data_IF_533655450948
#
_entry.id   IF_533655450948
#
_cell.length_a   1.000
_cell.length_b   1.000
_cell.length_c   1.000
_cell.angle_alpha   90.00
_cell.angle_beta   90.00
_cell.angle_gamma   90.00
#
_symmetry.space_group_name_H-M   'P 1'
#
loop_
_entity.id
_entity.type
_entity.pdbx_description
1 polymer ?
#
# COMPACT_ATOMS: atom_id res chain seq x y z
N UNK A 1 23.61 -21.66 -5.36
CA UNK A 1 24.26 -20.66 -4.49
C UNK A 1 23.69 -19.28 -5.00
N UNK A 2 22.76 -18.36 -4.77
CA UNK A 2 22.65 -16.81 -4.79
C UNK A 2 22.64 -16.51 -3.55
N UNK A 3 24.15 -16.06 -3.05
CA UNK A 3 24.68 -14.89 -2.74
C UNK A 3 24.19 -13.68 -3.23
N UNK A 4 23.57 -12.80 -1.98
CA UNK A 4 23.39 -11.44 -2.66
C UNK A 4 24.39 -10.80 -2.26
N UNK A 5 25.28 -10.90 -3.50
CA UNK A 5 26.44 -10.37 -4.04
C UNK A 5 26.66 -9.21 -3.10
N UNK A 6 27.43 -9.27 -1.99
CA UNK A 6 28.88 -8.31 -1.19
C UNK A 6 29.78 -7.87 -2.42
N UNK A 7 29.27 -7.30 -2.87
CA UNK A 7 30.24 -6.07 -4.05
C UNK A 7 29.77 -4.72 -3.98
N UNK A 8 30.23 -4.12 -3.33
CA UNK A 8 30.55 -2.48 -3.34
C UNK A 8 31.03 -2.45 -4.36
N UNK A 9 32.34 -2.91 -4.64
CA UNK A 9 32.96 -2.91 -5.98
C UNK A 9 32.36 -2.68 -7.29
N UNK A 10 31.60 -3.88 -7.35
CA UNK A 10 30.94 -4.24 -9.15
C UNK A 10 30.15 -2.89 -9.37
N UNK A 11 29.16 -2.81 -8.37
CA UNK A 11 28.49 -2.00 -8.39
C UNK A 11 28.84 -0.09 -8.75
N UNK A 12 30.41 -0.26 -7.88
CA UNK A 12 31.26 0.73 -8.19
C UNK A 12 31.76 1.25 -9.70
N UNK A 13 32.18 0.37 -10.33
CA UNK A 13 32.33 0.17 -11.32
C UNK A 13 31.72 0.68 -12.49
N UNK A 14 30.01 0.18 -12.42
CA UNK A 14 28.62 0.71 -13.04
C UNK A 14 28.95 2.49 -12.49
N UNK A 15 28.96 2.88 -11.51
CA UNK A 15 28.99 3.56 -11.37
C UNK A 15 29.84 4.50 -11.74
N UNK A 16 31.30 4.80 -11.76
CA UNK A 16 32.56 5.11 -12.45
C UNK A 16 31.95 5.39 -13.83
N UNK A 17 31.20 4.71 -14.56
CA UNK A 17 30.88 4.73 -16.24
C UNK A 17 29.83 5.71 -16.27
N UNK A 18 28.87 6.33 -15.11
CA UNK A 18 28.11 7.43 -14.89
C UNK A 18 28.63 8.54 -15.49
N UNK A 19 29.55 8.94 -14.33
CA UNK A 19 29.86 10.62 -14.92
C UNK A 19 31.16 10.26 -16.52
N UNK A 20 31.11 9.12 -16.90
CA UNK A 20 32.33 9.35 -17.93
C UNK A 20 31.44 9.06 -18.91
N UNK A 21 30.06 8.41 -18.84
CA UNK A 21 29.39 8.42 -20.19
C UNK A 21 28.66 10.33 -19.93
N UNK A 22 28.27 10.54 -19.15
CA UNK A 22 27.99 12.01 -19.25
C UNK A 22 29.14 13.17 -19.69
N UNK A 23 30.43 12.97 -19.41
CA UNK A 23 31.26 13.80 -19.70
C UNK A 23 31.55 13.61 -21.54
N UNK A 24 31.47 12.40 -21.90
CA UNK A 24 31.41 11.80 -23.63
C UNK A 24 29.90 12.48 -23.85
N UNK A 25 29.24 12.36 -23.68
CA UNK A 25 27.75 12.83 -24.01
C UNK A 25 27.25 14.32 -23.46
N UNK A 26 27.90 15.21 -23.28
CA UNK A 26 27.62 16.36 -23.44
C UNK A 26 28.56 17.14 -24.37
N UNK A 27 29.78 15.92 -24.56
CA UNK A 27 30.56 16.36 -26.32
C UNK A 27 29.46 15.87 -27.74
N UNK A 28 28.47 14.59 -27.29
CA UNK A 28 28.16 14.45 -28.24
C UNK A 28 26.86 15.05 -28.34
N UNK A 29 26.25 16.03 -27.65
CA UNK A 29 25.22 16.73 -27.45
C UNK A 29 25.48 18.37 -27.85
N UNK A 30 27.06 18.69 -28.12
CA UNK A 30 27.43 19.80 -28.83
C UNK A 30 27.49 18.96 -30.50
N UNK A 31 28.16 18.14 -30.40
CA UNK A 31 28.15 17.25 -31.75
C UNK A 31 27.07 17.40 -32.77
N UNK A 32 25.79 16.59 -32.09
CA UNK A 32 24.62 16.45 -32.83
C UNK A 32 24.32 18.35 -33.17
N UNK A 33 23.98 19.19 -32.17
CA UNK A 33 23.54 20.25 -32.26
C UNK A 33 24.20 21.00 -33.88
N UNK A 34 25.92 20.69 -33.94
CA UNK A 34 26.08 20.76 -35.07
C UNK A 34 25.50 20.47 -36.54
N UNK A 35 24.81 19.23 -36.40
CA UNK A 35 24.18 18.31 -37.59
C UNK A 35 22.53 19.18 -37.71
N UNK A 36 22.81 20.06 -37.18
CA UNK A 36 20.84 20.50 -37.35
C UNK A 36 19.67 19.89 -36.87
N UNK A 37 20.02 18.70 -35.94
CA UNK A 37 19.04 18.75 -34.71
C UNK A 37 18.56 19.30 -33.57
N UNK A 38 17.34 20.03 -33.45
CA UNK A 38 16.77 20.94 -32.71
C UNK A 38 17.34 20.59 -31.40
N UNK A 39 17.39 21.22 -30.51
CA UNK A 39 17.47 21.69 -29.04
C UNK A 39 16.36 20.57 -28.04
N UNK A 40 15.48 20.72 -28.99
CA UNK A 40 14.32 20.06 -28.07
C UNK A 40 14.18 18.76 -28.40
N UNK A 41 14.19 18.21 -29.87
CA UNK A 41 14.53 16.70 -30.20
C UNK A 41 15.63 16.03 -29.29
N UNK A 42 16.57 16.90 -29.23
CA UNK A 42 17.74 16.51 -28.54
C UNK A 42 17.82 16.15 -26.61
N UNK A 43 16.98 17.25 -26.62
CA UNK A 43 16.61 17.38 -25.14
C UNK A 43 14.96 15.98 -24.87
N UNK A 44 14.47 15.54 -25.40
CA UNK A 44 13.20 14.90 -25.62
C UNK A 44 13.94 13.57 -25.60
N UNK A 45 14.58 13.30 -26.27
CA UNK A 45 15.39 11.81 -26.71
C UNK A 45 16.23 11.51 -25.24
N UNK A 46 17.15 12.69 -24.65
CA UNK A 46 18.03 12.92 -23.45
C UNK A 46 16.19 12.36 -22.26
N UNK A 47 15.49 13.07 -21.99
CA UNK A 47 14.37 12.50 -21.28
C UNK A 47 13.87 11.62 -21.19
N UNK A 48 13.33 10.94 -23.04
CA UNK A 48 13.03 9.16 -22.78
C UNK A 48 13.74 8.53 -22.19
N UNK A 49 15.79 8.49 -22.63
CA UNK A 49 16.37 7.35 -22.01
C UNK A 49 16.28 7.74 -20.54
N UNK A 50 16.14 8.65 -19.88
CA UNK A 50 16.67 8.92 -18.33
C UNK A 50 15.19 8.36 -17.80
N UNK A 51 13.92 8.11 -18.43
CA UNK A 51 12.78 7.89 -18.17
C UNK A 51 13.00 6.28 -18.17
N UNK A 52 13.45 6.18 -19.27
CA UNK A 52 13.25 4.51 -19.09
C UNK A 52 14.66 3.56 -18.19
N UNK A 53 15.48 4.73 -18.28
CA UNK A 53 17.04 4.24 -16.76
C UNK A 53 16.08 4.11 -15.36
N UNK A 54 15.17 5.15 -15.51
CA UNK A 54 14.71 5.52 -14.02
C UNK A 54 13.72 4.01 -13.85
N UNK A 55 12.72 3.70 -14.91
CA UNK A 55 12.13 2.52 -14.86
C UNK A 55 12.48 1.39 -14.47
N UNK A 56 14.05 0.92 -15.44
CA UNK A 56 14.55 -0.01 -14.73
C UNK A 56 15.14 -0.16 -13.75
N UNK A 57 15.58 1.13 -13.10
CA UNK A 57 16.07 0.81 -11.33
C UNK A 57 15.25 0.44 -10.56
N UNK A 58 13.60 1.55 -11.12
CA UNK A 58 12.96 0.69 -10.28
C UNK A 58 12.35 -0.48 -10.35
N UNK A 59 12.82 -0.84 -11.41
CA UNK A 59 12.46 -3.09 -11.77
C UNK A 59 13.22 -3.45 -10.97
N UNK A 60 14.65 -3.40 -10.96
CA UNK A 60 15.71 -3.46 -10.23
C UNK A 60 15.69 -4.24 -8.78
N UNK A 61 14.56 -3.24 -7.96
CA UNK A 61 15.09 -2.93 -6.15
C UNK A 61 13.79 -3.95 -5.76
N UNK A 62 14.45 -4.64 -4.90
CA UNK A 62 13.89 -5.75 -3.89
C UNK A 62 12.75 -6.01 -3.42
N UNK A 63 13.20 -5.24 -1.97
CA UNK A 63 12.49 -5.07 -0.74
C UNK A 63 11.68 -4.06 -0.89
N UNK A 64 12.07 -2.67 -1.37
CA UNK A 64 11.00 -1.91 -1.40
C UNK A 64 10.15 -1.70 -2.50
N UNK A 65 10.40 -2.53 -3.65
CA UNK A 65 9.42 -2.39 -4.69
C UNK A 65 8.46 -4.09 -4.27
N UNK A 66 8.90 -5.24 -3.47
CA UNK A 66 8.00 -5.84 -3.29
C UNK A 66 6.51 -4.79 -2.25
N UNK A 67 6.86 -4.09 -1.45
CA UNK A 67 5.58 -3.39 -1.17
C UNK A 67 5.07 -2.00 -2.00
N UNK A 68 5.68 -1.57 -2.95
CA UNK A 68 4.82 -1.37 -4.25
C UNK A 68 4.16 -2.14 -5.21
N UNK A 69 4.74 -3.47 -5.03
CA UNK A 69 4.12 -4.73 -5.68
C UNK A 69 2.50 -4.84 -4.75
N UNK A 70 2.60 -5.22 -3.56
CA UNK A 70 1.67 -5.38 -2.96
C UNK A 70 0.26 -4.28 -2.59
N UNK A 71 1.42 -2.89 -3.06
CA UNK A 71 0.42 -1.92 -3.40
C UNK A 71 -0.19 -1.98 -4.38
N UNK A 72 0.26 -2.10 -5.85
CA UNK A 72 -0.12 -2.56 -7.27
C UNK A 72 -0.68 -3.42 -7.38
N UNK A 73 -0.62 -4.76 -6.77
CA UNK A 73 -1.45 -6.29 -6.89
C UNK A 73 -2.78 -6.20 -6.65
N UNK A 74 -3.37 -4.59 -5.61
CA UNK A 74 -4.59 -4.70 -5.05
C UNK A 74 -5.32 -3.93 -6.22
N UNK A 75 -4.60 -2.83 -6.92
CA UNK A 75 -4.71 -2.66 -8.00
C UNK A 75 -5.01 -3.50 -9.34
N UNK A 76 -4.45 -4.67 -9.45
CA UNK A 76 -4.43 -5.40 -10.35
C UNK A 76 -6.15 -5.78 -11.03
N UNK A 77 -7.12 -5.70 -10.38
CA UNK A 77 -8.67 -5.62 -10.42
C UNK A 77 -9.09 -4.83 -11.42
N UNK A 78 -8.38 -3.43 -11.14
CA UNK A 78 -9.01 -2.27 -12.33
C UNK A 78 -8.05 -2.50 -13.71
N UNK A 79 -6.97 -3.31 -13.81
CA UNK A 79 -6.45 -3.53 -14.92
C UNK A 79 -7.37 -4.08 -16.25
N UNK A 80 -7.15 -3.53 -17.47
CA UNK A 80 -7.98 -4.28 -18.43
C UNK A 80 -7.42 -5.14 -19.13
N UNK A 81 -8.43 -6.20 -19.49
CA UNK A 81 -8.03 -7.81 -19.40
C UNK A 81 -6.53 -8.10 -20.29
N UNK A 82 -6.25 -6.69 -21.19
CA UNK A 82 -5.65 -7.29 -22.31
C UNK A 82 -3.79 -6.85 -21.63
N UNK A 83 -4.06 -5.98 -20.56
CA UNK A 83 -2.75 -5.73 -19.97
C UNK A 83 -2.35 -6.74 -18.44
N UNK A 84 -3.68 -6.85 -18.32
CA UNK A 84 -3.53 -7.79 -16.79
C UNK A 84 -2.59 -9.02 -16.99
N UNK A 85 -2.40 -9.81 -18.02
CA UNK A 85 -1.26 -10.91 -17.47
C UNK A 85 0.17 -10.42 -17.75
N UNK A 86 0.75 -9.77 -18.30
CA UNK A 86 1.94 -8.97 -18.56
C UNK A 86 2.05 -8.19 -16.88
N UNK A 87 1.09 -7.56 -16.59
CA UNK A 87 1.59 -6.75 -14.94
C UNK A 87 1.20 -7.70 -14.26
N UNK A 88 0.90 -9.12 -14.37
CA UNK A 88 0.60 -9.98 -13.41
C UNK A 88 1.89 -10.91 -13.09
N UNK A 89 2.70 -10.60 -14.67
CA UNK A 89 4.01 -11.43 -14.33
C UNK A 89 5.02 -10.50 -13.38
N UNK A 90 4.92 -9.15 -13.84
CA UNK A 90 5.95 -8.49 -13.64
C UNK A 90 5.53 -7.90 -11.77
N UNK A 91 4.74 -8.16 -11.77
CA UNK A 91 4.07 -8.25 -9.95
C UNK A 91 4.81 -9.42 -8.83
N UNK A 92 4.01 -10.51 -9.94
CA UNK A 92 4.84 -12.05 -9.00
C UNK A 92 6.12 -11.67 -9.01
N UNK A 93 6.84 -11.71 -10.91
CA UNK A 93 8.21 -11.53 -10.48
C UNK A 93 9.14 -10.71 -9.14
N UNK A 94 8.32 -9.53 -8.93
CA UNK A 94 8.52 -8.13 -8.01
C UNK A 94 8.22 -9.11 -6.75
N UNK A 95 7.29 -9.64 -6.59
CA UNK A 95 7.32 -10.03 -5.28
C UNK A 95 7.58 -12.12 -4.81
N UNK A 96 8.28 -12.00 -5.76
CA UNK A 96 9.38 -13.39 -5.97
C UNK A 96 9.71 -13.76 -5.05
N UNK A 97 9.75 -15.00 -3.62
CA UNK A 97 10.38 -15.05 -2.40
C UNK A 97 11.49 -14.99 -3.02
N UNK A 98 12.42 -13.95 -1.86
CA UNK A 98 13.41 -14.44 -1.53
C UNK A 98 13.88 -15.29 -1.32
N UNK A 99 15.64 -16.29 -1.41
CA UNK A 99 15.81 -17.42 -1.02
C UNK A 99 15.79 -17.59 0.90
N UNK A 100 15.45 -18.48 1.45
CA UNK A 100 15.39 -18.77 2.47
C UNK A 100 16.71 -18.32 3.42
N UNK A 101 17.46 -17.69 4.44
CA UNK A 101 18.10 -17.65 5.28
C UNK A 101 18.93 -18.91 5.79
N UNK A 102 20.32 -19.22 5.46
CA UNK A 102 20.70 -20.46 6.51
C UNK A 102 20.29 -20.40 7.92
N UNK A 103 20.19 -21.02 8.28
CA UNK A 103 20.21 -21.25 9.81
C UNK A 103 21.02 -20.33 10.59
N UNK A 104 22.29 -20.57 10.31
CA UNK A 104 23.22 -19.80 10.85
C UNK A 104 23.32 -17.95 10.50
N UNK A 105 22.85 -17.76 9.52
CA UNK A 105 22.85 -16.37 9.61
C UNK A 105 21.12 -16.00 10.57
N UNK A 106 20.31 -16.70 10.13
CA UNK A 106 19.53 -16.29 11.17
C UNK A 106 19.69 -16.45 12.82
N UNK A 107 20.46 -17.25 13.71
CA UNK A 107 20.62 -16.97 14.37
C UNK A 107 21.76 -15.92 14.81
N UNK A 108 22.01 -15.37 13.90
CA UNK A 108 23.72 -14.51 13.96
C UNK A 108 22.69 -13.07 14.53
N UNK A 109 21.83 -13.12 13.39
CA UNK A 109 20.34 -11.80 13.69
C UNK A 109 19.94 -11.89 15.43
N UNK A 110 19.49 -13.24 15.15
CA UNK A 110 18.67 -13.35 16.81
C UNK A 110 19.62 -12.83 18.01
N UNK A 111 21.05 -13.34 18.04
CA UNK A 111 22.11 -13.18 18.65
C UNK A 111 22.49 -11.38 18.92
N UNK A 112 22.53 -11.20 17.49
CA UNK A 112 22.63 -9.43 17.48
C UNK A 112 21.41 -8.43 18.35
N UNK A 113 20.29 -9.27 18.32
CA UNK A 113 19.12 -7.85 18.66
C UNK A 113 18.08 -8.66 19.94
N UNK A 114 18.79 -10.26 20.51
CA UNK A 114 18.29 -10.84 22.01
C UNK A 114 19.55 -11.21 22.67
N UNK A 115 20.74 -11.17 22.34
CA UNK A 115 22.18 -12.14 22.59
C UNK A 115 22.03 -13.36 22.54
N UNK A 116 23.49 -13.70 22.81
CA UNK A 116 24.01 -14.77 22.18
C UNK A 116 23.26 -16.06 23.08
N UNK A 117 22.60 -15.74 24.19
CA UNK A 117 21.45 -16.21 24.96
C UNK A 117 20.49 -16.28 24.67
N UNK A 118 19.77 -16.03 23.30
CA UNK A 118 18.46 -15.88 23.01
C UNK A 118 17.74 -17.37 23.45
N UNK A 119 18.44 -18.27 22.63
CA UNK A 119 17.48 -19.75 22.96
C UNK A 119 17.47 -20.12 23.81
N UNK A 120 17.34 -19.28 25.46
CA UNK A 120 17.21 -19.51 26.64
C UNK A 120 15.89 -18.72 26.98
N UNK A 121 15.08 -17.93 26.17
CA UNK A 121 14.32 -17.38 25.72
C UNK A 121 12.78 -17.95 25.48
N UNK A 122 13.57 -19.17 24.62
CA UNK A 122 12.50 -20.55 23.94
C UNK A 122 12.27 -21.81 24.85
N UNK A 123 11.37 -22.20 24.77
CA UNK A 123 11.13 -23.78 24.91
C UNK A 123 12.01 -24.68 23.44
N UNK A 124 11.63 -23.87 22.16
CA UNK A 124 11.99 -24.68 20.83
C UNK A 124 12.02 -23.71 19.82
N UNK A 125 12.43 -23.68 19.00
CA UNK A 125 12.47 -22.97 18.10
C UNK A 125 12.97 -23.70 16.11
N UNK A 126 12.23 -23.61 15.10
CA UNK A 126 12.57 -24.50 14.16
C UNK A 126 13.33 -23.20 13.30
N UNK A 127 14.26 -23.96 12.75
CA UNK A 127 15.13 -23.29 12.01
C UNK A 127 15.08 -23.08 10.77
N UNK A 128 13.59 -24.08 10.45
CA UNK A 128 13.47 -24.35 9.17
C UNK A 128 12.33 -23.00 9.18
N UNK A 129 12.47 -21.74 7.82
CA UNK A 129 11.54 -20.67 8.22
C UNK A 129 9.89 -21.29 7.49
N UNK A 130 8.78 -20.29 7.70
CA UNK A 130 7.54 -21.15 7.57
C UNK A 130 6.81 -20.66 6.44
N UNK A 131 7.42 -18.91 6.32
CA UNK A 131 6.84 -17.89 5.70
C UNK A 131 8.15 -16.84 5.03
N UNK A 132 7.84 -15.80 4.12
CA UNK A 132 8.39 -15.23 4.01
C UNK A 132 8.04 -13.68 3.94
N UNK A 133 8.44 -12.42 4.43
CA UNK A 133 7.89 -11.51 4.85
C UNK A 133 8.80 -10.34 3.73
N UNK A 134 8.45 -9.20 3.38
CA UNK A 134 8.57 -7.55 2.59
C UNK A 134 10.28 -7.91 3.08
N UNK A 135 11.03 -8.06 4.09
CA UNK A 135 12.47 -7.92 3.97
C UNK A 135 13.04 -8.89 5.13
N UNK A 136 12.65 -10.06 5.11
CA UNK A 136 12.44 -11.08 5.90
C UNK A 136 11.92 -12.02 6.26
N UNK A 137 12.04 -12.99 7.09
CA UNK A 137 11.43 -14.50 7.09
C UNK A 137 10.64 -14.96 8.58
N UNK A 138 9.89 -15.18 8.62
CA UNK A 138 9.12 -16.06 9.75
C UNK A 138 9.42 -17.37 9.86
N UNK A 139 9.79 -17.67 11.55
CA UNK A 139 10.17 -19.07 11.72
C UNK A 139 9.08 -19.19 12.90
N UNK A 140 8.55 -20.26 12.69
CA UNK A 140 7.61 -20.90 14.33
C UNK A 140 8.74 -21.32 15.73
N UNK A 141 7.65 -20.80 16.39
CA UNK A 141 8.87 -21.53 17.65
C UNK A 141 7.33 -21.31 19.12
N UNK A 142 8.62 -21.99 20.11
CA UNK A 142 7.69 -22.40 21.53
C UNK A 142 8.18 -20.97 21.93
N UNK A 143 7.80 -20.30 22.74
CA UNK A 143 8.28 -19.07 23.85
C UNK A 143 8.40 -19.81 25.43
N UNK A 144 8.96 -19.22 26.37
CA UNK A 144 9.73 -20.07 27.76
C UNK A 144 8.27 -19.83 28.28
N UNK A 145 7.03 -19.18 28.29
CA UNK A 145 5.90 -19.58 28.65
C UNK A 145 4.85 -20.68 28.59
N UNK A 146 5.45 -21.48 27.05
CA UNK A 146 4.64 -22.56 26.55
C UNK A 146 3.85 -21.78 25.41
N UNK A 147 3.70 -20.55 25.04
CA UNK A 147 2.96 -19.94 23.87
C UNK A 147 3.38 -20.28 22.37
N UNK A 148 3.32 -20.33 21.50
CA UNK A 148 3.23 -20.81 20.07
C UNK A 148 3.81 -19.16 19.74
N UNK A 149 4.80 -19.44 18.97
CA UNK A 149 5.06 -17.69 18.35
C UNK A 149 5.30 -17.82 17.14
N UNK A 150 4.69 -16.77 16.38
CA UNK A 150 5.92 -16.47 15.13
C UNK A 150 6.59 -15.43 15.50
N UNK A 151 7.93 -15.76 14.59
CA UNK A 151 9.22 -14.97 14.93
C UNK A 151 9.84 -14.53 13.45
N UNK A 152 9.39 -12.91 13.38
CA UNK A 152 9.77 -12.34 12.22
C UNK A 152 11.13 -11.63 12.04
N UNK A 153 11.88 -12.34 11.14
CA UNK A 153 13.36 -12.04 11.32
C UNK A 153 13.62 -11.28 9.86
N UNK A 154 14.29 -10.08 10.12
CA UNK A 154 15.17 -9.35 9.09
C UNK A 154 16.05 -10.17 8.26
N UNK A 155 16.21 -9.50 6.83
CA UNK A 155 17.31 -10.21 6.47
C UNK A 155 18.76 -9.29 6.56
N UNK A 156 19.54 -10.18 6.96
CA UNK A 156 21.20 -9.10 7.14
C UNK A 156 21.30 -8.26 5.90
N UNK A 157 21.71 -6.97 6.16
CA UNK A 157 21.91 -6.13 4.90
C UNK A 157 20.84 -5.51 4.31
N UNK A 158 19.61 -6.23 4.84
CA UNK A 158 18.47 -5.14 4.10
C UNK A 158 18.46 -3.79 4.39
N UNK A 159 18.90 -3.22 5.36
CA UNK A 159 19.20 -2.15 6.12
C UNK A 159 20.11 -1.29 5.21
N UNK A 160 21.18 -1.60 4.44
CA UNK A 160 22.39 -1.24 3.89
C UNK A 160 22.17 -1.16 2.41
N UNK A 161 21.27 -1.99 2.26
CA UNK A 161 20.70 -2.46 0.66
C UNK A 161 19.11 -1.31 0.78
N UNK A 162 18.55 -0.96 1.35
CA UNK A 162 17.53 -0.02 1.25
C UNK A 162 17.92 1.14 1.63
N UNK A 163 18.58 1.84 2.11
CA UNK A 163 19.24 2.81 2.56
C UNK A 163 20.25 3.21 1.29
N UNK A 164 20.95 2.37 0.47
CA UNK A 164 21.28 2.89 -0.78
C UNK A 164 21.12 2.99 -1.93
N UNK A 165 19.55 2.29 -1.78
CA UNK A 165 18.43 2.45 -2.73
C UNK A 165 17.88 3.83 -2.45
N UNK A 166 17.43 4.26 -1.50
CA UNK A 166 16.96 5.47 -0.84
C UNK A 166 17.92 6.48 -1.78
N UNK A 167 19.13 6.33 -1.32
CA UNK A 167 20.09 7.50 -1.94
C UNK A 167 19.84 7.73 -3.83
N UNK A 168 19.80 6.76 -4.28
CA UNK A 168 19.88 6.60 -5.51
C UNK A 168 18.35 7.26 -5.74
N UNK A 169 17.20 7.31 -5.17
CA UNK A 169 15.90 7.77 -5.83
C UNK A 169 16.41 9.04 -5.20
N UNK A 170 17.14 9.48 -3.96
CA UNK A 170 16.89 10.92 -3.70
C UNK A 170 18.39 11.73 -4.52
N UNK A 171 19.33 11.32 -5.26
CA UNK A 171 19.93 11.93 -6.24
C UNK A 171 19.37 11.71 -7.79
N UNK A 172 18.24 11.20 -7.98
CA UNK A 172 17.64 11.09 -9.08
C UNK A 172 16.74 12.39 -9.21
N UNK A 173 15.84 12.65 -7.58
CA UNK A 173 15.44 13.46 -7.62
C UNK A 173 15.48 14.84 -8.42
N UNK A 174 16.66 15.30 -9.04
CA UNK A 174 16.64 16.81 -9.81
C UNK A 174 16.08 16.35 -11.21
N UNK A 175 16.34 15.28 -12.04
CA UNK A 175 16.10 14.25 -12.62
C UNK A 175 14.46 14.35 -13.05
N UNK A 176 14.26 13.42 -12.65
CA UNK A 176 12.52 13.71 -11.92
C UNK A 176 11.46 14.97 -12.03
N UNK A 177 12.12 15.65 -11.02
CA UNK A 177 11.65 17.56 -11.82
C UNK A 177 12.02 17.98 -12.66
N UNK A 178 12.72 17.67 -13.92
CA UNK A 178 12.86 17.92 -14.74
C UNK A 178 11.98 17.34 -16.01
N UNK A 179 11.56 16.28 -15.73
CA UNK A 179 10.71 15.49 -16.70
C UNK A 179 8.72 15.42 -16.23
N UNK A 180 8.77 15.38 -14.67
CA UNK A 180 7.29 16.32 -14.64
C UNK A 180 7.48 17.69 -13.46
N UNK A 181 7.79 18.51 -13.62
CA UNK A 181 8.00 20.04 -13.33
C UNK A 181 6.71 20.38 -12.24
N UNK A 182 6.25 19.70 -12.63
CA UNK A 182 4.21 20.15 -11.85
C UNK A 182 3.98 19.15 -10.82
N UNK A 183 4.90 17.85 -10.93
CA UNK A 183 4.58 17.12 -9.55
C UNK A 183 5.77 17.26 -8.62
N UNK A 184 5.05 17.12 -7.35
CA UNK A 184 5.77 17.44 -6.06
C UNK A 184 6.91 16.28 -5.10
N UNK A 185 7.82 16.19 -6.41
CA UNK A 185 8.78 14.65 -6.45
C UNK A 185 9.72 15.11 -5.29
N UNK A 186 9.73 16.40 -3.93
CA UNK A 186 10.42 16.28 -3.14
C UNK A 186 9.53 15.07 -1.80
N UNK A 187 8.22 15.98 -1.52
CA UNK A 187 7.26 15.44 -1.41
C UNK A 187 7.16 13.24 -1.12
N UNK A 188 7.17 13.67 -2.61
CA UNK A 188 6.99 12.03 -3.10
C UNK A 188 8.16 11.40 -2.52
N UNK A 189 9.66 11.56 -2.74
CA UNK A 189 11.05 11.16 -2.10
C UNK A 189 10.98 11.72 -0.81
N UNK A 190 10.58 11.86 0.28
CA UNK A 190 10.43 11.99 1.24
C UNK A 190 9.78 11.31 2.30
N UNK A 191 8.09 10.74 1.53
CA UNK A 191 7.42 9.82 1.90
C UNK A 191 7.79 8.80 1.32
N UNK A 192 8.34 8.47 0.78
CA UNK A 192 9.07 7.08 0.26
C UNK A 192 10.32 6.51 1.14
N UNK A 193 10.61 7.22 1.61
CA UNK A 193 12.15 7.52 2.84
C UNK A 193 11.62 7.66 4.09
N UNK A 194 10.55 8.08 4.18
CA UNK A 194 9.89 7.50 5.63
C UNK A 194 9.42 6.31 5.73
N UNK A 195 8.88 5.56 4.43
CA UNK A 195 8.45 4.36 4.63
C UNK A 195 9.23 3.66 4.43
N UNK A 196 10.61 3.69 3.82
CA UNK A 196 11.61 2.76 4.08
C UNK A 196 12.04 2.95 5.09
N UNK A 197 12.44 3.64 6.01
CA UNK A 197 12.76 3.79 7.33
C UNK A 197 12.05 3.18 8.75
N UNK A 198 10.18 3.46 8.70
CA UNK A 198 9.78 2.33 8.77
C UNK A 198 9.81 1.09 8.94
N UNK A 199 10.23 0.30 7.73
CA UNK A 199 10.38 -1.01 7.75
C UNK A 199 11.36 -1.52 8.14
N UNK A 200 12.69 -0.75 8.32
CA UNK A 200 13.78 -1.11 8.61
C UNK A 200 13.77 -1.38 10.29
N UNK A 201 12.76 -1.01 11.04
CA UNK A 201 13.08 -1.00 12.36
C UNK A 201 11.71 -1.34 12.71
N UNK A 202 11.03 -2.63 13.44
CA UNK A 202 10.53 -3.55 13.70
C UNK A 202 9.43 -3.31 14.89
N UNK A 203 10.27 -2.25 15.79
CA UNK A 203 9.68 -1.58 16.90
C UNK A 203 8.47 -0.81 16.80
N UNK A 204 8.24 0.15 15.63
CA UNK A 204 7.30 0.99 15.36
C UNK A 204 6.36 -0.26 14.67
N UNK A 205 6.24 -1.25 14.31
CA UNK A 205 5.35 -2.24 14.36
C UNK A 205 4.90 -2.81 15.26
N UNK A 206 5.85 -3.05 16.02
CA UNK A 206 5.65 -3.72 17.10
C UNK A 206 4.61 -2.76 17.72
N UNK A 207 4.63 -1.67 18.34
CA UNK A 207 4.38 -0.30 18.96
C UNK A 207 2.83 -0.05 18.11
N UNK A 208 2.57 -0.24 17.01
CA UNK A 208 0.93 -0.54 16.15
C UNK A 208 0.00 -1.71 16.44
N UNK A 209 1.30 -3.05 16.38
CA UNK A 209 0.53 -3.59 16.81
C UNK A 209 -0.10 -4.02 17.98
N UNK A 210 0.77 -3.85 19.35
CA UNK A 210 0.05 -3.55 20.43
C UNK A 210 -1.07 -3.00 20.65
N UNK A 211 -0.85 -1.49 19.94
CA UNK A 211 -2.66 -0.60 20.04
C UNK A 211 -3.28 -1.39 19.44
N UNK A 212 -3.70 -2.13 18.18
CA UNK A 212 -4.11 -2.98 17.74
C UNK A 212 -5.03 -4.11 18.35
N UNK A 213 -3.83 -4.71 18.88
CA UNK A 213 -4.09 -5.87 20.29
C UNK A 213 -4.90 -5.47 21.55
N UNK A 214 -4.38 -4.23 22.18
CA UNK A 214 -5.05 -4.04 22.95
C UNK A 214 -6.40 -3.35 22.43
N UNK A 215 -6.74 -2.85 21.54
CA UNK A 215 -8.13 -1.86 21.03
C UNK A 215 -9.05 -3.31 21.20
N UNK A 216 -8.80 -4.50 20.28
CA UNK A 216 -9.18 -5.64 19.97
C UNK A 216 -9.00 -6.98 21.07
N UNK A 217 -8.52 -6.25 21.83
CA UNK A 217 -8.65 -7.80 22.93
C UNK A 217 -9.85 -8.66 23.10
N UNK A 218 -11.05 -8.07 23.35
CA UNK A 218 -12.00 -8.33 23.59
C UNK A 218 -13.47 -8.52 22.34
N UNK A 219 -12.82 -8.01 21.27
CA UNK A 219 -13.95 -7.96 19.96
C UNK A 219 -13.90 -9.23 19.69
N UNK A 220 -15.09 -10.07 19.00
CA UNK A 220 -15.90 -11.08 19.06
C UNK A 220 -15.78 -11.80 17.54
N UNK A 221 -15.29 -10.66 16.81
CA UNK A 221 -15.00 -10.71 15.41
C UNK A 221 -13.72 -10.51 14.64
N UNK A 222 -12.71 -9.60 15.66
CA UNK A 222 -11.09 -9.67 15.18
C UNK A 222 -10.54 -10.12 16.51
N UNK A 223 -9.47 -10.51 16.05
CA UNK A 223 -8.11 -11.08 16.33
C UNK A 223 -6.78 -10.30 16.28
N UNK A 224 -6.16 -10.14 16.99
CA UNK A 224 -4.88 -9.23 16.42
C UNK A 224 -3.87 -10.45 17.42
N UNK A 225 -2.48 -10.84 17.33
CA UNK A 225 -1.32 -11.15 18.35
C UNK A 225 -1.28 -10.73 18.84
N UNK A 226 -0.86 -11.42 20.16
CA UNK A 226 -0.14 -10.17 21.12
C UNK A 226 1.91 -10.09 20.78
N UNK A 227 1.82 -9.18 21.21
CA UNK A 227 3.58 -9.02 21.10
C UNK A 227 4.55 -8.97 21.97
N UNK A 228 5.15 -10.45 21.67
CA UNK A 228 5.53 -10.99 22.81
C UNK A 228 7.04 -10.44 23.29
N UNK A 229 7.32 -10.04 22.25
CA UNK A 229 9.19 -9.02 22.25
C UNK A 229 9.30 -8.70 20.36
N UNK A 230 10.06 -7.24 20.92
CA UNK A 230 10.38 -6.30 19.99
C UNK A 230 11.42 -5.97 20.25
N UNK A 231 12.32 -6.05 19.17
CA UNK A 231 13.88 -5.88 18.56
C UNK A 231 13.87 -4.50 17.37
N UNK A 232 14.95 -4.33 16.86
CA UNK A 232 14.91 -3.54 15.50
C UNK A 232 14.64 -4.55 14.61
N UNK A 233 15.57 -5.31 14.28
CA UNK A 233 15.49 -6.08 13.43
C UNK A 233 14.91 -7.61 13.73
N UNK A 234 13.48 -7.94 14.64
CA UNK A 234 13.10 -9.16 15.28
C UNK A 234 11.45 -8.68 15.75
N UNK A 235 10.82 -9.29 15.44
CA UNK A 235 9.69 -9.00 15.91
C UNK A 235 8.55 -10.81 16.74
N UNK A 236 8.75 -10.58 18.02
CA UNK A 236 7.91 -12.35 18.07
C UNK A 236 6.43 -11.56 18.61
N UNK A 237 5.51 -12.44 17.91
CA UNK A 237 4.06 -12.57 18.08
C UNK A 237 3.34 -13.58 18.21
N UNK A 238 2.21 -13.90 18.89
CA UNK A 238 1.91 -15.34 19.18
C UNK A 238 1.49 -15.72 17.63
N UNK A 239 1.17 -16.92 17.43
CA UNK A 239 1.28 -17.64 16.79
C UNK A 239 -0.13 -17.83 16.81
N UNK A 240 -0.75 -17.50 15.19
CA UNK A 240 -2.37 -17.54 14.74
C UNK A 240 -2.63 -18.54 13.37
N UNK A 241 -3.43 -19.33 13.68
CA UNK A 241 -3.59 -20.51 12.24
C UNK A 241 -4.56 -20.04 11.98
N UNK A 242 -5.15 -20.04 10.41
CA UNK A 242 -6.02 -19.71 10.01
C UNK A 242 -6.15 -19.97 8.33
N UNK A 243 -7.30 -19.68 7.71
CA UNK A 243 -7.35 -19.85 6.08
C UNK A 243 -6.90 -18.01 5.35
N UNK A 244 -5.87 -18.28 4.71
CA UNK A 244 -5.33 -17.13 4.60
C UNK A 244 -6.48 -16.19 2.98
N UNK A 245 -6.80 -15.04 3.44
CA UNK A 245 -7.07 -14.52 2.44
C UNK A 245 -7.17 -14.76 1.35
N UNK A 246 -5.90 -14.84 0.82
CA UNK A 246 -5.79 -14.99 -0.96
C UNK A 246 -6.05 -16.44 -1.15
N UNK A 247 -5.97 -17.24 -0.57
CA UNK A 247 -6.20 -18.75 -0.62
C UNK A 247 -8.05 -18.66 -0.55
N UNK A 248 -8.66 -17.65 0.11
CA UNK A 248 -10.57 -18.16 -0.21
C UNK A 248 -10.37 -16.90 -1.08
N UNK A 249 -9.51 -15.93 -1.61
CA UNK A 249 -9.83 -15.63 -3.31
C UNK A 249 -9.57 -16.65 -4.13
N UNK A 250 -8.71 -17.14 -3.89
CA UNK A 250 -8.43 -18.44 -4.77
C UNK A 250 -9.78 -19.28 -4.99
N UNK A 251 -9.98 -20.09 -3.87
CA UNK A 251 -10.41 -21.31 -3.66
C UNK A 251 -11.59 -21.19 -2.82
N UNK A 252 -11.81 -20.06 -2.09
CA UNK A 252 -12.87 -20.17 -0.79
C UNK A 252 -14.71 -20.35 -1.58
N UNK A 253 -15.48 -20.84 -0.68
CA UNK A 253 -16.88 -20.67 -0.95
C UNK A 253 -17.29 -19.30 -1.31
N UNK A 254 -18.85 -18.96 -1.20
CA UNK A 254 -19.65 -17.81 -1.51
C UNK A 254 -19.43 -17.37 -0.38
N UNK A 255 -19.72 -18.60 0.75
CA UNK A 255 -20.22 -17.43 1.86
C UNK A 255 -18.88 -17.47 2.77
N UNK A 256 -17.71 -18.17 2.67
CA UNK A 256 -16.84 -17.60 2.90
C UNK A 256 -15.91 -16.39 2.44
N UNK A 257 -16.25 -15.92 1.10
CA UNK A 257 -15.75 -14.75 0.79
C UNK A 257 -16.63 -13.54 1.30
N UNK A 258 -18.25 -13.56 1.09
CA UNK A 258 -18.86 -12.77 1.44
C UNK A 258 -18.54 -12.41 3.14
N UNK A 259 -18.28 -13.08 4.30
CA UNK A 259 -17.77 -13.26 5.35
C UNK A 259 -16.76 -12.52 5.34
N UNK A 260 -15.66 -12.56 4.93
CA UNK A 260 -14.45 -12.58 5.01
C UNK A 260 -14.26 -11.17 4.79
N UNK A 261 -14.71 -10.37 3.31
CA UNK A 261 -15.06 -9.91 2.94
C UNK A 261 -15.75 -8.58 3.43
N UNK A 262 -17.09 -8.88 4.42
CA UNK A 262 -17.79 -7.84 5.20
C UNK A 262 -16.37 -7.41 6.59
N UNK A 263 -15.86 -8.63 6.69
CA UNK A 263 -15.16 -8.70 8.41
C UNK A 263 -14.26 -7.83 7.82
N UNK A 264 -13.33 -7.41 6.40
CA UNK A 264 -12.06 -6.89 6.24
C UNK A 264 -12.69 -5.14 6.39
N UNK A 265 -13.49 -5.09 5.30
CA UNK A 265 -14.19 -3.69 5.06
C UNK A 265 -15.06 -3.40 6.50
N UNK A 266 -15.55 -4.09 7.76
CA UNK A 266 -15.31 -3.95 9.04
C UNK A 266 -14.65 -3.42 9.83
N UNK A 267 -13.16 -3.66 9.89
CA UNK A 267 -11.76 -3.68 10.15
C UNK A 267 -11.26 -2.26 9.88
N UNK A 268 -11.74 -1.94 9.04
CA UNK A 268 -11.27 -0.79 8.03
C UNK A 268 -11.62 0.54 8.36
N UNK A 269 -13.57 0.33 8.46
CA UNK A 269 -13.94 1.60 9.08
C UNK A 269 -14.22 1.91 10.27
N UNK A 270 -13.52 0.40 11.26
CA UNK A 270 -13.89 0.46 12.98
C UNK A 270 -12.55 0.66 13.25
N UNK A 271 -11.29 0.85 12.82
CA UNK A 271 -10.05 1.19 12.87
C UNK A 271 -10.03 2.11 13.51
N UNK A 272 -10.11 3.44 13.10
CA UNK A 272 -9.85 4.67 13.18
C UNK A 272 -10.87 4.93 14.46
N UNK A 273 -11.62 4.34 14.96
CA UNK A 273 -12.68 4.94 15.58
C UNK A 273 -12.15 4.34 17.25
N UNK A 274 -12.00 3.14 17.19
CA UNK A 274 -11.31 2.28 18.01
C UNK A 274 -10.30 2.38 18.81
N UNK A 275 -9.12 2.82 17.81
CA UNK A 275 -7.95 2.74 18.05
C UNK A 275 -7.23 4.11 17.69
N UNK A 276 -7.84 5.16 16.70
CA UNK A 276 -7.10 6.23 15.83
C UNK A 276 -6.01 5.92 15.44
N UNK A 277 -5.95 5.26 14.78
CA UNK A 277 -5.34 3.92 13.55
C UNK A 277 -5.92 3.64 12.22
N UNK A 278 -5.19 3.90 11.12
CA UNK A 278 -6.01 3.16 9.74
C UNK A 278 -4.75 1.83 9.86
N UNK A 279 -5.11 0.60 9.27
CA UNK A 279 -4.07 -0.36 9.34
C UNK A 279 -3.37 0.19 7.86
N UNK A 280 -3.65 0.56 6.95
CA UNK A 280 -3.01 1.07 5.85
C UNK A 280 -2.49 0.39 4.99
N UNK A 281 -2.49 -1.42 5.23
CA UNK A 281 -2.59 -2.03 3.70
C UNK A 281 -3.39 -3.03 4.07
N UNK A 282 -4.35 -3.01 3.09
CA UNK A 282 -5.42 -3.87 2.82
C UNK A 282 -4.61 -5.09 2.14
N UNK A 283 -3.71 -5.33 1.86
CA UNK A 283 -3.06 -6.67 1.36
C UNK A 283 -3.45 -7.95 1.82
N UNK A 284 -3.92 -9.01 0.85
CA UNK A 284 -4.81 -9.84 1.16
C UNK A 284 -4.02 -11.74 2.45
N UNK A 285 -2.64 -10.73 1.84
CA UNK A 285 -1.40 -11.61 2.88
C UNK A 285 -1.26 -11.30 4.13
N UNK A 286 -2.12 -10.59 4.64
CA UNK A 286 -2.19 -9.38 5.90
C UNK A 286 -3.38 -10.01 6.91
N UNK A 287 -4.36 -10.76 6.16
CA UNK A 287 -5.49 -11.61 6.32
C UNK A 287 -5.60 -12.75 6.66
N UNK A 288 -6.56 -13.43 7.42
CA UNK A 288 -6.68 -14.74 7.62
C UNK A 288 -8.22 -14.62 8.36
N UNK A 289 -9.25 -15.86 7.80
CA UNK A 289 -10.14 -16.47 8.74
C UNK A 289 -9.34 -17.86 9.76
N UNK A 290 -10.06 -17.33 10.89
CA UNK A 290 -9.18 -18.29 12.06
C UNK A 290 -10.88 -19.84 11.79
N UNK A 291 -10.81 -20.13 12.65
CA UNK A 291 -11.05 -21.32 12.66
C UNK A 291 -12.47 -21.32 13.73
N UNK A 292 -12.48 -20.58 14.74
CA UNK A 292 -13.32 -19.84 15.91
C UNK A 292 -14.47 -18.70 15.03
N UNK A 293 -13.77 -18.41 13.53
CA UNK A 293 -14.99 -17.60 12.90
C UNK A 293 -14.11 -16.29 12.62
N UNK A 294 -13.64 -15.73 14.00
CA UNK A 294 -12.55 -14.27 13.53
C UNK A 294 -11.63 -14.16 12.86
N UNK A 295 -11.70 -12.61 12.41
CA UNK A 295 -11.15 -12.02 11.08
C UNK A 295 -9.45 -12.21 11.84
N UNK A 296 -8.89 -12.38 11.81
CA UNK A 296 -7.40 -12.46 11.74
C UNK A 296 -6.29 -11.51 10.99
N UNK A 297 -5.82 -10.55 11.90
CA UNK A 297 -5.06 -9.43 11.24
C UNK A 297 -3.74 -9.49 11.88
N UNK A 298 -2.62 -9.83 10.83
CA UNK A 298 -1.62 -9.52 11.32
C UNK A 298 -0.74 -8.54 9.94
N UNK A 299 0.97 -8.08 10.36
CA UNK A 299 1.50 -7.09 9.68
C UNK A 299 1.21 -5.56 10.00
N UNK A 300 1.60 -4.65 10.90
CA UNK A 300 1.12 -3.76 10.79
C UNK A 300 2.39 -2.62 10.98
N UNK A 301 2.65 -3.00 9.93
CA UNK A 301 4.53 -2.27 9.01
C UNK A 301 4.15 -1.20 8.42
N UNK A 302 2.69 -1.06 8.22
CA UNK A 302 2.12 0.61 7.37
C UNK A 302 1.23 0.46 7.89
N UNK A 303 0.67 1.84 9.50
CA UNK A 303 0.01 2.17 9.76
C UNK A 303 -0.24 3.73 9.51
N UNK A 304 -1.59 4.16 10.00
CA UNK A 304 -1.79 5.60 9.83
C UNK A 304 -2.01 6.20 10.90
N UNK A 305 -1.58 7.56 11.58
CA UNK A 305 -2.22 7.74 12.68
C UNK A 305 -3.78 8.90 12.26
N UNK A 306 -4.53 8.77 13.23
CA UNK A 306 -6.20 9.52 13.13
C UNK A 306 -6.59 9.41 14.47
N UNK A 307 -5.81 10.18 15.47
CA UNK A 307 -5.99 10.10 16.56
C UNK A 307 -7.47 10.61 17.05
N UNK A 308 -8.43 11.55 16.29
CA UNK A 308 -9.78 11.70 16.44
C UNK A 308 -10.93 10.84 15.68
N UNK A 309 -10.15 9.51 14.71
CA UNK A 309 -11.35 9.36 14.00
C UNK A 309 -11.03 9.40 12.84
N UNK A 310 -11.72 9.23 12.04
CA UNK A 310 -11.96 9.94 10.99
C UNK A 310 -12.81 11.42 10.79
N UNK A 311 -12.45 11.87 10.34
CA UNK A 311 -13.72 13.41 10.68
C UNK A 311 -15.02 12.64 9.70
N UNK A 312 -16.04 13.41 10.76
CA UNK A 312 -17.45 13.36 10.29
C UNK A 312 -17.80 13.75 9.53
N UNK A 313 -17.27 14.80 9.00
CA UNK A 313 -17.63 14.88 7.30
C UNK A 313 -17.20 14.42 6.31
N UNK A 314 -16.27 13.22 6.42
CA UNK A 314 -15.97 12.29 5.25
C UNK A 314 -16.83 11.29 5.29
N UNK A 315 -17.80 11.13 6.53
CA UNK A 315 -18.64 10.13 6.00
C UNK A 315 -20.33 10.94 5.56
N UNK A 316 -20.26 12.11 6.05
CA UNK A 316 -21.31 12.91 5.39
C UNK A 316 -20.94 13.30 3.80
N UNK A 317 -19.81 13.57 3.22
CA UNK A 317 -19.37 13.32 1.80
C UNK A 317 -19.85 12.34 1.04
N UNK A 318 -19.51 10.99 2.22
CA UNK A 318 -20.15 9.85 0.82
C UNK A 318 -22.05 9.88 1.31
N UNK A 319 -22.51 10.19 2.34
CA UNK A 319 -23.75 10.28 2.48
C UNK A 319 -24.72 11.34 1.42
N UNK A 320 -24.09 12.43 1.21
CA UNK A 320 -24.54 13.44 0.17
C UNK A 320 -24.34 12.85 -1.38
N UNK A 321 -22.89 12.30 -1.75
CA UNK A 321 -22.43 11.81 -2.77
C UNK A 321 -23.44 10.75 -3.09
N UNK A 322 -24.08 9.90 -2.16
CA UNK A 322 -25.19 8.92 -2.48
C UNK A 322 -26.18 9.55 -2.99
N UNK A 323 -26.55 10.30 -2.07
CA UNK A 323 -28.17 11.47 -2.39
C UNK A 323 -27.96 12.07 -3.86
N UNK A 324 -27.18 12.03 -3.91
CA UNK A 324 -26.78 13.31 -5.27
C UNK A 324 -26.62 14.69 -5.01
N UNK A 325 -26.72 14.91 -3.65
CA UNK A 325 -26.67 16.39 -2.88
C UNK A 325 -25.35 17.19 -3.52
N UNK A 326 -24.82 17.88 -4.50
CA UNK A 326 -23.69 18.03 -5.14
C UNK A 326 -23.37 19.26 -4.65
N UNK A 327 -23.97 20.47 -4.35
CA UNK A 327 -24.06 21.36 -3.29
C UNK A 327 -23.56 21.27 -1.46
N UNK A 328 -24.14 20.03 -1.03
CA UNK A 328 -23.29 19.57 0.31
C UNK A 328 -21.56 19.53 -0.05
N UNK A 329 -22.33 18.14 -1.38
CA UNK A 329 -20.61 18.01 -1.39
C UNK A 329 -19.41 18.88 -2.06
N UNK A 330 -19.88 19.65 -2.65
CA UNK A 330 -18.79 20.88 -2.91
C UNK A 330 -17.86 21.35 -1.94
N UNK A 331 -19.26 21.50 -0.96
CA UNK A 331 -19.14 22.71 0.54
C UNK A 331 -17.93 21.68 1.71
N UNK A 332 -18.85 20.23 1.61
CA UNK A 332 -17.83 19.82 2.63
C UNK A 332 -16.40 19.05 2.07
N UNK A 333 -16.36 18.97 0.88
CA UNK A 333 -14.98 18.86 0.29
C UNK A 333 -14.27 19.87 0.18
N UNK A 334 -14.08 21.30 0.26
CA UNK A 334 -13.74 22.43 0.31
C UNK A 334 -12.92 22.70 1.82
N UNK A 335 -14.68 22.37 2.66
CA UNK A 335 -13.66 22.52 4.59
C UNK A 335 -13.19 21.26 4.59
N UNK A 336 -12.87 19.94 4.06
CA UNK A 336 -12.26 19.10 4.05
C UNK A 336 -10.89 19.56 3.53
N UNK A 337 -10.65 20.18 2.79
CA UNK A 337 -9.26 20.61 2.05
C UNK A 337 -8.82 19.80 0.72
N UNK A 338 -10.07 18.75 0.04
CA UNK A 338 -10.18 18.33 -1.33
C UNK A 338 -10.00 19.53 -2.74
N UNK A 339 -10.41 20.30 -2.19
CA UNK A 339 -10.55 21.70 -3.41
C UNK A 339 -9.96 23.09 -2.60
N UNK A 340 -9.31 23.96 -3.39
CA UNK A 340 -8.72 24.66 -2.62
C UNK A 340 -10.03 26.00 -2.46
N UNK A 341 -10.33 26.66 -1.72
CA UNK A 341 -11.66 27.62 -1.81
C UNK A 341 -12.10 28.30 -2.99
N UNK A 342 -10.95 28.99 -3.44
CA UNK A 342 -11.39 29.71 -4.66
C UNK A 342 -11.73 29.04 -6.25
N UNK A 343 -11.40 27.54 -5.69
CA UNK A 343 -12.14 26.35 -7.01
C UNK A 343 -13.56 27.01 -6.89
N UNK A 344 -14.23 27.17 -7.81
CA UNK A 344 -15.85 26.93 -8.50
C UNK A 344 -16.08 25.86 -9.51
N UNK A 345 -17.18 25.08 -8.98
CA UNK A 345 -17.81 24.00 -9.70
C UNK A 345 -18.97 24.28 -9.85
N UNK A 346 -19.47 23.79 -11.14
CA UNK A 346 -21.04 23.48 -11.30
C UNK A 346 -21.43 22.26 -10.89
N UNK A 347 -23.21 21.77 -10.52
CA UNK A 347 -22.87 20.64 -10.35
C UNK A 347 -22.48 19.28 -11.44
N UNK A 348 -22.49 19.64 -12.69
CA UNK A 348 -22.23 19.16 -13.90
C UNK A 348 -20.57 18.47 -13.35
N UNK A 349 -19.98 19.70 -13.27
CA UNK A 349 -18.21 19.46 -12.80
C UNK A 349 -18.19 19.11 -11.86
N UNK A 350 -18.78 18.55 -10.71
CA UNK A 350 -18.24 17.69 -9.68
C UNK A 350 -18.64 16.33 -10.23
N UNK A 351 -19.73 16.22 -10.50
CA UNK A 351 -19.72 14.94 -11.30
C UNK A 351 -18.75 14.23 -11.77
N UNK A 352 -17.96 14.63 -12.89
CA UNK A 352 -17.03 14.66 -13.54
C UNK A 352 -15.22 14.60 -12.76
N UNK A 353 -15.59 15.22 -11.16
CA UNK A 353 -14.61 15.15 -9.91
C UNK A 353 -15.12 14.04 -9.65
N UNK A 354 -16.20 13.47 -9.04
CA UNK A 354 -16.62 12.42 -8.25
C UNK A 354 -16.61 11.07 -8.82
N UNK A 355 -16.63 10.93 -10.42
CA UNK A 355 -16.59 10.03 -11.16
C UNK A 355 -15.68 8.84 -10.51
N UNK A 356 -14.29 9.05 -10.93
CA UNK A 356 -13.07 8.12 -10.24
C UNK A 356 -13.81 7.61 -8.60
N UNK A 357 -14.19 8.49 -7.85
CA UNK A 357 -14.18 8.44 -6.81
C UNK A 357 -16.43 7.49 -6.65
N UNK A 358 -16.14 7.20 -7.24
CA UNK A 358 -17.97 6.48 -7.89
C UNK A 358 -18.02 4.93 -6.84
N UNK A 359 -16.30 4.43 -7.20
CA UNK A 359 -16.57 3.16 -6.35
C UNK A 359 -16.47 3.08 -5.09
N UNK A 360 -16.63 4.13 -4.12
CA UNK A 360 -16.64 4.49 -3.03
C UNK A 360 -18.49 4.97 -2.20
N UNK A 361 -18.91 5.34 -3.81
CA UNK A 361 -20.54 6.01 -3.15
C UNK A 361 -21.71 4.60 -3.99
N UNK A 362 -21.38 4.03 -5.41
CA UNK A 362 -22.17 3.22 -5.58
C UNK A 362 -22.64 1.95 -4.86
N UNK A 363 -21.79 1.61 -4.06
CA UNK A 363 -22.26 0.20 -3.30
C UNK A 363 -22.63 0.71 -1.98
N UNK A 364 -22.82 2.04 -1.67
CA UNK A 364 -23.50 2.55 -0.59
C UNK A 364 -25.13 2.99 -0.95
N UNK A 365 -25.46 2.63 -2.25
CA UNK A 365 -26.80 3.17 -2.91
C UNK A 365 -27.90 1.45 -2.55
N UNK A 366 -27.28 0.42 -2.68
CA UNK A 366 -27.72 -0.63 -2.63
C UNK A 366 -27.79 -1.57 -1.43
N UNK A 367 -28.48 -2.50 -0.51
CA UNK A 367 -28.41 -2.95 0.60
C UNK A 367 -27.08 -4.28 0.44
N UNK A 368 -27.11 -5.56 0.30
CA UNK A 368 -26.20 -6.21 -0.60
C UNK A 368 -25.53 -5.64 -1.59
N UNK A 369 -24.23 -5.41 -1.72
CA UNK A 369 -24.06 -5.02 -3.28
C UNK A 369 -23.06 -6.43 -3.49
N UNK A 370 -22.66 -7.01 -4.99
CA UNK A 370 -21.71 -7.34 -5.39
C UNK A 370 -20.52 -6.60 -6.14
N UNK A 371 -19.33 -7.27 -5.43
CA UNK A 371 -17.74 -6.40 -5.68
C UNK A 371 -17.78 -7.60 -6.70
N UNK A 372 -18.10 -6.99 -7.97
CA UNK A 372 -17.60 -8.12 -9.21
C UNK A 372 -16.38 -7.19 -9.77
N UNK A 373 -15.59 -7.77 -10.46
CA UNK A 373 -14.21 -7.25 -11.26
C UNK A 373 -15.06 -6.45 -12.71
N UNK A 374 -16.06 -6.78 -13.41
CA UNK A 374 -16.85 -5.96 -14.51
C UNK A 374 -17.05 -4.95 -14.06
N UNK A 375 -17.79 -4.60 -12.78
CA UNK A 375 -18.60 -3.24 -12.09
C UNK A 375 -16.60 -2.83 -12.06
N UNK A 376 -16.02 -3.18 -11.28
CA UNK A 376 -15.10 -2.11 -10.84
C UNK A 376 -14.20 -1.60 -12.31
N UNK A 377 -14.57 -2.57 -13.19
CA UNK A 377 -13.92 -1.91 -14.80
C UNK A 377 -14.51 -1.35 -15.77
N UNK A 378 -15.62 -0.81 -15.04
CA UNK A 378 -16.69 -0.22 -15.92
C UNK A 378 -16.36 0.96 -15.30
N UNK A 379 -16.30 0.95 -13.84
CA UNK A 379 -15.98 2.57 -13.05
C UNK A 379 -14.13 2.51 -13.72
N UNK A 380 -13.69 1.81 -13.62
CA UNK A 380 -12.04 2.42 -13.96
C UNK A 380 -12.20 2.79 -15.27
N UNK A 381 -12.98 2.02 -16.54
CA UNK A 381 -12.95 2.95 -17.66
C UNK A 381 -13.50 4.70 -18.12
N UNK A 382 -14.46 4.45 -17.24
CA UNK A 382 -15.28 5.50 -17.06
C UNK A 382 -13.90 6.81 -16.53
N UNK A 383 -13.30 6.37 -15.50
CA UNK A 383 -12.40 7.28 -15.04
C UNK A 383 -11.11 7.37 -15.88
N UNK A 384 -10.61 6.76 -16.95
CA UNK A 384 -9.19 6.51 -17.80
C UNK A 384 -9.50 6.28 -19.23
N UNK A 385 -11.01 6.57 -19.46
CA UNK A 385 -11.31 6.42 -21.14
C UNK A 385 -10.34 7.89 -21.80
N UNK A 386 -9.24 7.82 -22.23
CA UNK A 386 -8.45 9.20 -22.78
C UNK A 386 -9.48 9.78 -24.04
N UNK A 387 -10.60 8.84 -25.08
CA UNK A 387 -10.65 9.18 -25.80
C UNK A 387 -12.32 9.70 -25.77
N UNK A 388 -12.68 9.81 -24.40
CA UNK A 388 -13.81 10.33 -24.12
C UNK A 388 -13.45 12.32 -24.14
N UNK A 389 -14.92 12.79 -24.49
CA UNK A 389 -14.37 13.91 -25.50
C UNK A 389 -14.27 15.03 -23.84
N UNK A 390 -15.20 14.48 -22.68
CA UNK A 390 -14.75 15.17 -21.49
C UNK A 390 -13.65 14.84 -20.82
N UNK A 391 -12.52 14.24 -21.63
CA UNK A 391 -11.29 13.35 -20.56
C UNK A 391 -10.32 14.96 -20.21
N UNK A 392 -10.86 15.52 -21.15
CA UNK A 392 -9.37 16.90 -20.70
C UNK A 392 -9.39 17.75 -19.96
N UNK A 393 -10.99 18.13 -19.96
CA UNK A 393 -11.79 19.30 -18.78
C UNK A 393 -11.83 18.42 -17.28
N UNK A 394 -11.85 16.83 -17.38
CA UNK A 394 -11.29 16.19 -15.58
C UNK A 394 -10.39 16.27 -15.70
N UNK A 395 -9.04 16.05 -16.56
CA UNK A 395 -7.54 16.42 -16.02
C UNK A 395 -7.33 17.53 -15.66
N UNK A 396 -7.63 18.76 -16.09
CA UNK A 396 -7.58 19.89 -15.60
C UNK A 396 -7.95 20.00 -14.43
N UNK A 397 -9.64 19.84 -13.93
CA UNK A 397 -9.53 19.85 -13.12
C UNK A 397 -9.13 18.99 -11.80
N UNK A 398 -9.03 17.78 -12.01
CA UNK A 398 -8.30 16.91 -11.06
C UNK A 398 -7.04 17.20 -11.13
N UNK A 399 -6.24 18.57 -11.60
CA UNK A 399 -5.00 19.12 -11.15
C UNK A 399 -5.14 20.14 -10.48
N UNK A 400 -6.38 20.74 -10.44
CA UNK A 400 -6.83 21.79 -9.17
C UNK A 400 -7.25 21.49 -8.03
N UNK A 401 -7.30 20.28 -7.52
CA UNK A 401 -7.80 19.68 -6.33
C UNK A 401 -6.70 19.15 -5.68
N UNK A 402 -6.49 19.12 -4.21
CA UNK A 402 -5.53 18.76 -3.20
C UNK A 402 -6.33 17.37 -2.65
N UNK A 403 -5.06 17.06 -1.91
CA UNK A 403 -5.21 15.40 -1.28
C UNK A 403 -4.58 15.85 0.15
N UNK A 404 -5.50 16.36 1.23
CA UNK A 404 -4.92 16.61 2.56
C UNK A 404 -4.31 15.55 3.28
N UNK A 405 -3.02 16.06 3.66
CA UNK A 405 -1.94 15.15 4.30
C UNK A 405 -2.56 13.33 4.97
N UNK A 406 -3.72 13.84 5.41
CA UNK A 406 -4.22 12.55 6.66
C UNK A 406 -5.30 12.02 5.97
N UNK A 407 -5.53 12.58 4.34
CA UNK A 407 -6.57 11.16 3.60
C UNK A 407 -5.75 10.67 3.02
N UNK A 408 -4.65 10.74 2.19
CA UNK A 408 -3.81 9.69 1.25
C UNK A 408 -4.03 8.66 1.80
N UNK A 409 -3.57 8.71 2.89
CA UNK A 409 -3.44 6.63 3.06
C UNK A 409 -4.77 6.21 3.73
N UNK A 410 -5.78 6.60 4.13
CA UNK A 410 -6.78 6.21 4.28
C UNK A 410 -7.60 6.24 2.59
N UNK A 411 -7.88 7.01 2.26
CA UNK A 411 -8.21 6.77 0.31
C UNK A 411 -7.56 5.44 -0.23
N UNK A 412 -6.30 5.16 -0.20
CA UNK A 412 -5.10 4.15 -0.99
C UNK A 412 -5.76 3.04 0.24
N UNK A 413 -5.85 3.18 1.86
CA UNK A 413 -6.54 2.31 1.97
C UNK A 413 -8.27 0.96 1.59
N UNK A 414 -8.82 2.54 1.54
CA UNK A 414 -10.18 1.78 1.10
C UNK A 414 -10.35 1.57 -0.60
N UNK A 415 -9.67 2.49 -1.58
CA UNK A 415 -9.59 1.90 -2.72
C UNK A 415 -8.91 0.19 -2.84
N UNK A 416 -7.53 0.45 -1.60
CA UNK A 416 -7.20 -1.24 -1.58
C UNK A 416 -8.36 -2.18 -1.49
N UNK A 417 -9.07 -1.96 -0.14
CA UNK A 417 -10.18 -3.08 0.50
C UNK A 417 -10.92 -3.12 -0.43
N UNK A 418 -11.18 -2.36 -1.45
CA UNK A 418 -12.48 -2.62 -2.76
C UNK A 418 -11.99 -3.27 -3.76
N UNK A 419 -10.44 -3.65 -3.68
CA UNK A 419 -9.71 -3.99 -5.00
C UNK A 419 -10.03 -5.33 -4.05
N UNK A 420 -9.63 -5.55 -3.29
CA UNK A 420 -9.70 -6.85 -1.92
C UNK A 420 -11.19 -7.65 -2.25
N UNK A 421 -12.07 -6.79 -2.08
CA UNK A 421 -13.88 -7.12 -2.23
C UNK A 421 -13.88 -7.74 -3.94
N UNK A 422 -13.66 -7.42 -4.25
CA UNK A 422 -13.50 -7.15 -6.23
C UNK A 422 -12.81 -8.38 -6.07
N UNK A 423 -11.97 -9.04 -6.24
CA UNK A 423 -11.28 -10.52 -6.09
C UNK A 423 -11.58 -11.46 -5.29
N UNK A 424 -12.60 -10.77 -4.00
CA UNK A 424 -13.38 -11.92 -3.57
C UNK A 424 -14.39 -12.45 -4.01
N UNK A 425 -14.91 -11.67 -5.13
CA UNK A 425 -16.15 -11.64 -5.91
C UNK A 425 -17.22 -11.63 -4.73
N UNK A 426 -17.36 -10.74 -3.62
CA UNK A 426 -17.77 -10.55 -2.41
C UNK A 426 -18.98 -9.85 -2.34
N UNK A 427 -20.40 -10.17 -1.94
CA UNK A 427 -21.74 -9.63 -1.42
C UNK A 427 -21.37 -8.97 0.06
N UNK A 428 -21.40 -7.51 0.03
CA UNK A 428 -21.40 -7.11 1.28
C UNK A 428 -22.60 -6.04 1.44
N UNK A 429 -23.46 -5.98 1.92
CA UNK A 429 -23.87 -4.63 2.75
C UNK A 429 -22.77 -3.46 3.43
N UNK A 430 -22.50 -2.54 2.37
CA UNK A 430 -21.69 -2.10 2.38
C UNK A 430 -22.08 -0.43 3.65
N UNK A 431 -23.56 0.16 2.78
CA UNK A 431 -24.33 0.62 3.86
C UNK A 431 -23.99 0.74 5.07
N UNK A 432 -24.60 -0.47 5.57
CA UNK A 432 -24.91 -1.19 6.86
C UNK A 432 -23.85 -1.28 8.01
N UNK A 433 -22.42 -1.10 7.14
CA UNK A 433 -21.31 -1.78 7.80
C UNK A 433 -20.88 -0.07 8.33
N UNK A 434 -20.63 0.95 7.44
CA UNK A 434 -20.81 2.07 7.51
C UNK A 434 -21.71 3.07 8.35
N UNK A 435 -22.52 3.07 8.81
CA UNK A 435 -23.51 3.69 9.60
C UNK A 435 -23.39 2.91 10.79
N UNK A 436 -23.12 2.07 10.58
CA UNK A 436 -22.27 1.44 11.75
C UNK A 436 -20.76 2.41 12.51
N UNK A 437 -20.01 2.22 11.89
CA UNK A 437 -18.84 2.57 12.13
C UNK A 437 -18.36 3.87 11.74
N UNK A 438 -18.82 4.58 10.48
CA UNK A 438 -18.20 5.87 9.90
C UNK A 438 -18.53 6.96 10.56
N UNK A 439 -18.08 7.65 11.56
CA UNK A 439 -18.54 9.24 12.31
C UNK A 439 -19.56 10.15 10.79
N UNK A 440 -20.99 10.37 11.27
CA UNK A 440 -21.08 11.49 10.18
C UNK A 440 -22.09 10.73 9.08
N UNK A 441 -21.58 9.26 9.07
CA UNK A 441 -22.72 8.69 7.79
C UNK A 441 -24.12 9.03 8.45
N UNK A 442 -25.05 9.00 7.72
CA UNK A 442 -26.31 8.75 7.86
C UNK A 442 -27.35 8.12 6.82
N UNK A 443 -28.26 7.67 7.53
CA UNK A 443 -29.32 6.42 6.22
C UNK A 443 -30.07 7.41 5.17
N UNK A 444 -30.66 6.69 4.04
CA UNK A 444 -31.35 7.82 3.31
C UNK A 444 -32.12 8.33 3.52
N UNK A 445 -32.00 9.42 2.81
CA UNK A 445 -33.52 10.60 3.41
C UNK A 445 -33.11 11.12 4.77
N UNK A 446 -31.76 10.50 5.50
CA UNK A 446 -32.07 11.26 6.35
C UNK A 446 -31.22 12.69 6.62
N UNK A 447 -31.40 13.28 7.69
CA UNK A 447 -30.43 14.83 7.90
C UNK A 447 -28.81 14.39 8.73
N UNK A 448 -28.06 15.00 8.44
CA UNK A 448 -27.05 14.65 9.28
C UNK A 448 -26.82 15.11 11.06
N UNK A 449 -26.46 14.47 12.06
CA UNK A 449 -26.91 14.61 13.28
C UNK A 449 -26.21 15.74 13.77
#
# INVERSE_FOLDING_TARGET
MADIRRGGLSRMTKLASLPAGMAGRAVLGVGKRLTGTSADEVNAELLEKAADELFNVLGELKGGAMKVGQALSVMEAAIPPQFADPFREALVKLQSEAPPLPAAKVHRVLDAQLGTKWRERFQSFDDTPVASASIGQVHKGIWKDGREVAVKIQYPGADDALRADLKLIQRMTPLAKQIAPKADIDRLVAEISDRIEAELDYRQEASNQRAFAKAFADDPKFFVPAVVASAPKVIIAEWMEGRRLSKIIAEGTREERDSAGALMLEFTVKSPEKVGLVHADPHPGNFMLLSDGRFGIIDFGAVSEHPGGVPPEFGEVLCWARDEQWEQVIRLIKQLGFMPPEVQLSGDQVMDYIRPLWPYVDPLRSGEFHFTREWFQQAAVASTDLLDEGFADRFKLARQMTVPPGYVMLLRTLGGMIGVLVQLDAHVNYAAIAEEWMAGFFPPNAKPA
#
